data_IF_199650440641
#
_entry.id   IF_199650440641
#
_cell.length_a   1.000
_cell.length_b   1.000
_cell.length_c   1.000
_cell.angle_alpha   90.00
_cell.angle_beta   90.00
_cell.angle_gamma   90.00
#
_symmetry.space_group_name_H-M   'P 1'
#
loop_
_entity.id
_entity.type
_entity.pdbx_description
1 polymer ?
#
# COMPACT_ATOMS: atom_id res chain seq x y z
N UNK A 1 -38.11 -13.48 33.83
CA UNK A 1 -36.70 -13.44 34.12
C UNK A 1 -36.63 -14.07 33.28
N UNK A 2 -36.42 -13.35 31.91
CA UNK A 2 -35.51 -13.93 30.51
C UNK A 2 -34.23 -13.27 30.55
N UNK A 3 -33.27 -14.09 30.53
CA UNK A 3 -31.90 -13.21 30.28
C UNK A 3 -31.38 -13.19 28.57
N UNK A 4 -31.42 -12.14 28.47
CA UNK A 4 -31.06 -11.52 27.22
C UNK A 4 -29.76 -12.04 26.39
N UNK A 5 -29.58 -12.71 25.48
CA UNK A 5 -28.30 -13.35 25.28
C UNK A 5 -27.62 -11.91 25.12
N UNK A 6 -26.34 -11.43 24.90
CA UNK A 6 -26.08 -10.42 24.53
C UNK A 6 -25.61 -10.83 22.90
N UNK A 7 -26.23 -10.24 22.46
CA UNK A 7 -26.11 -10.77 21.08
C UNK A 7 -24.79 -9.96 20.52
N UNK A 8 -23.86 -10.96 20.79
CA UNK A 8 -21.97 -10.42 19.86
C UNK A 8 -22.80 -9.84 18.22
N UNK A 9 -23.45 -9.02 17.94
CA UNK A 9 -23.91 -8.90 16.30
C UNK A 9 -22.22 -8.27 15.82
N UNK A 10 -21.89 -9.18 14.55
CA UNK A 10 -20.79 -8.60 13.80
C UNK A 10 -19.93 -9.83 14.21
N UNK A 11 -20.41 -10.91 13.05
CA UNK A 11 -18.79 -11.53 12.17
C UNK A 11 -17.73 -10.74 11.70
N UNK A 12 -16.86 -10.73 13.02
CA UNK A 12 -16.01 -9.61 12.17
C UNK A 12 -14.51 -10.09 11.02
N UNK A 13 -15.55 -10.42 10.07
CA UNK A 13 -14.90 -10.89 8.44
C UNK A 13 -14.20 -9.71 8.24
N UNK A 14 -12.86 -9.62 8.31
CA UNK A 14 -12.00 -8.68 7.98
C UNK A 14 -11.86 -8.92 6.53
N UNK A 15 -12.08 -7.63 5.34
CA UNK A 15 -12.23 -8.18 4.13
C UNK A 15 -11.01 -8.62 3.41
N UNK A 16 -10.99 -9.43 2.34
CA UNK A 16 -9.97 -9.50 1.79
C UNK A 16 -9.05 -8.77 1.36
N UNK A 17 -9.46 -7.58 0.83
CA UNK A 17 -8.70 -6.51 0.86
C UNK A 17 -7.56 -5.57 2.13
N UNK A 18 -8.41 -5.37 3.17
CA UNK A 18 -7.97 -4.84 4.19
C UNK A 18 -6.92 -6.16 4.62
N UNK A 19 -7.31 -7.47 4.87
CA UNK A 19 -6.42 -8.72 5.09
C UNK A 19 -5.17 -8.53 3.82
N UNK A 20 -5.52 -8.15 2.71
CA UNK A 20 -4.10 -7.92 1.70
C UNK A 20 -3.16 -6.97 2.43
N UNK A 21 -3.81 -5.76 2.35
CA UNK A 21 -3.37 -4.43 2.88
C UNK A 21 -2.67 -4.93 4.00
N UNK A 22 -3.08 -5.35 4.97
CA UNK A 22 -2.20 -5.88 6.27
C UNK A 22 -1.33 -6.37 6.27
N UNK A 23 -0.97 -7.73 5.29
CA UNK A 23 -0.20 -8.43 4.94
C UNK A 23 1.00 -7.73 4.12
N UNK A 24 0.91 -6.55 3.18
CA UNK A 24 1.89 -5.87 2.45
C UNK A 24 2.44 -4.71 3.49
N UNK A 25 1.41 -4.31 4.68
CA UNK A 25 2.37 -3.44 5.73
C UNK A 25 3.50 -4.38 6.13
N UNK A 26 3.22 -5.66 7.15
CA UNK A 26 3.73 -6.73 7.74
C UNK A 26 5.53 -6.88 6.64
N UNK A 27 5.11 -7.19 4.94
CA UNK A 27 6.41 -7.16 4.46
C UNK A 27 7.32 -5.81 4.44
N UNK A 28 6.51 -5.11 4.26
CA UNK A 28 7.23 -3.26 4.41
C UNK A 28 8.04 -3.29 5.33
N UNK A 29 7.13 -3.48 7.04
CA UNK A 29 8.06 -3.54 8.11
C UNK A 29 8.99 -4.68 7.95
N UNK A 30 9.05 -6.13 7.39
CA UNK A 30 10.51 -6.65 7.43
C UNK A 30 10.95 -6.21 6.94
N UNK A 31 10.73 -5.70 5.65
CA UNK A 31 12.18 -4.80 4.87
C UNK A 31 12.94 -3.88 5.29
N UNK A 32 11.74 -2.83 5.67
CA UNK A 32 11.93 -1.69 6.94
C UNK A 32 13.66 -2.42 7.45
N UNK A 33 13.14 -3.61 8.65
CA UNK A 33 14.24 -3.57 9.83
C UNK A 33 15.45 -3.78 8.99
N UNK A 34 15.43 -4.13 7.31
CA UNK A 34 16.82 -5.13 7.26
C UNK A 34 17.37 -4.03 6.74
N UNK A 35 16.88 -2.56 6.30
CA UNK A 35 17.78 -1.06 5.98
C UNK A 35 19.10 -1.10 6.99
N UNK A 36 19.55 -0.44 5.90
CA UNK A 36 21.06 0.43 7.06
C UNK A 36 20.84 1.34 7.81
N UNK A 37 19.97 2.09 6.95
CA UNK A 37 19.36 3.21 7.79
C UNK A 37 17.85 3.05 7.71
N UNK A 38 17.01 2.84 9.05
CA UNK A 38 15.47 1.89 8.46
C UNK A 38 14.69 3.45 8.16
N UNK A 39 14.30 3.54 7.17
CA UNK A 39 13.03 4.44 6.37
C UNK A 39 11.92 4.41 7.81
N UNK A 40 10.87 5.57 7.83
CA UNK A 40 9.84 5.42 8.39
C UNK A 40 8.57 5.10 7.19
N UNK A 41 7.44 4.28 8.28
CA UNK A 41 6.32 4.16 7.44
C UNK A 41 5.07 4.40 7.84
N UNK A 42 4.70 5.48 7.23
CA UNK A 42 3.05 6.22 7.97
C UNK A 42 1.86 5.56 7.01
N UNK A 43 0.95 5.96 7.45
CA UNK A 43 -0.51 6.12 7.10
C UNK A 43 -0.72 7.45 6.46
N UNK A 44 -1.17 7.84 5.51
CA UNK A 44 -1.52 9.37 5.18
C UNK A 44 -3.20 9.78 4.67
N UNK A 45 -3.68 10.55 5.19
CA UNK A 45 -5.10 11.05 5.30
C UNK A 45 -4.79 12.54 5.50
N UNK A 46 -5.69 13.27 3.95
CA UNK A 46 -6.14 14.51 4.22
C UNK A 46 -7.31 15.26 4.97
N UNK A 47 -7.36 16.03 5.13
CA UNK A 47 -8.70 16.78 5.58
C UNK A 47 -9.98 16.62 4.67
N UNK A 48 -9.57 16.36 3.57
CA UNK A 48 -10.32 16.69 2.06
C UNK A 48 -10.68 15.08 1.53
N UNK A 49 -10.05 14.04 2.31
CA UNK A 49 -10.50 12.59 2.42
C UNK A 49 -9.55 12.05 0.88
N UNK A 50 -8.46 12.59 0.75
CA UNK A 50 -7.21 11.42 -0.01
C UNK A 50 -6.85 11.21 1.18
N UNK A 51 -6.60 9.67 0.30
CA UNK A 51 -5.80 8.66 1.14
C UNK A 51 -4.64 7.48 0.60
N UNK A 52 -3.86 7.30 1.24
CA UNK A 52 -2.68 6.71 0.41
C UNK A 52 -2.10 5.65 1.57
N UNK A 53 -2.19 4.35 1.38
CA UNK A 53 -2.06 3.39 2.16
C UNK A 53 -0.86 3.53 3.06
N UNK A 54 0.32 3.89 2.29
CA UNK A 54 1.84 4.06 3.11
C UNK A 54 2.64 5.14 2.63
N UNK A 55 3.21 5.83 2.99
CA UNK A 55 4.10 6.86 2.82
C UNK A 55 5.44 5.56 3.74
N UNK A 56 6.74 5.87 2.96
CA UNK A 56 7.83 5.13 2.96
C UNK A 56 8.62 6.51 2.51
N UNK A 57 9.29 7.26 3.96
CA UNK A 57 10.06 8.44 4.13
C UNK A 57 11.49 7.58 4.63
N UNK A 58 12.39 7.88 4.14
CA UNK A 58 13.78 8.42 4.07
C UNK A 58 14.69 9.29 3.68
N UNK A 59 15.92 9.26 3.77
CA UNK A 59 16.80 10.46 3.60
C UNK A 59 16.54 10.68 1.91
N UNK A 60 16.45 9.55 1.14
CA UNK A 60 15.94 9.84 -0.54
C UNK A 60 14.58 10.69 -0.63
N UNK A 61 13.51 10.95 0.10
CA UNK A 61 12.30 11.39 0.01
C UNK A 61 11.44 10.44 0.40
N UNK A 62 9.90 10.49 -0.11
CA UNK A 62 8.92 10.03 0.43
C UNK A 62 8.23 9.39 -0.90
N UNK A 63 8.35 7.75 -0.91
CA UNK A 63 6.94 6.97 -1.72
C UNK A 63 6.24 6.70 -1.30
N UNK A 64 5.22 7.33 -1.96
CA UNK A 64 3.99 7.35 -1.37
C UNK A 64 3.36 5.69 -2.40
N UNK A 65 2.99 4.70 -1.88
CA UNK A 65 2.60 3.36 -1.92
C UNK A 65 0.98 3.46 -1.70
N UNK A 66 0.62 2.92 -2.82
CA UNK A 66 -1.33 2.15 -2.69
C UNK A 66 -1.44 0.52 -3.00
N UNK A 67 -2.15 0.32 -2.14
CA UNK A 67 -2.44 -1.52 -1.82
C UNK A 67 -4.02 -1.76 -2.55
N UNK A 68 -3.36 -2.45 -3.81
CA UNK A 68 -4.66 -3.14 -4.51
C UNK A 68 -4.94 -4.84 -4.53
N UNK A 69 -5.93 -5.21 -3.66
CA UNK A 69 -6.83 -6.54 -3.87
C UNK A 69 -6.85 -6.77 -5.35
N UNK A 70 -6.45 -6.60 -6.18
CA UNK A 70 -6.61 -6.77 -7.53
C UNK A 70 -5.58 -7.53 -8.29
N UNK A 71 -6.18 -8.63 -9.58
CA UNK A 71 -4.88 -8.78 -10.38
C UNK A 71 -4.76 -7.79 -11.28
N UNK A 72 -5.71 -6.70 -11.51
CA UNK A 72 -5.64 -5.57 -12.70
C UNK A 72 -5.33 -4.08 -11.77
N UNK A 73 -4.88 -3.06 -12.17
CA UNK A 73 -4.78 -2.07 -12.24
C UNK A 73 -5.27 -1.09 -13.16
N UNK A 74 -5.61 0.08 -13.19
CA UNK A 74 -6.39 0.81 -13.70
C UNK A 74 -5.88 2.58 -13.47
N UNK A 75 -5.74 3.14 -14.15
CA UNK A 75 -5.71 4.69 -14.26
C UNK A 75 -5.88 5.38 -12.65
N UNK A 76 -6.93 4.61 -12.33
CA UNK A 76 -8.07 5.61 -11.02
C UNK A 76 -7.55 4.98 -9.88
N UNK A 77 -6.73 3.94 -9.67
CA UNK A 77 -5.81 3.48 -9.02
C UNK A 77 -4.64 4.10 -8.85
N UNK A 78 -4.06 5.53 -9.12
CA UNK A 78 -2.93 6.38 -8.72
C UNK A 78 -3.47 7.91 -9.17
N UNK A 79 -4.35 7.89 -8.73
CA UNK A 79 -5.10 9.37 -8.74
C UNK A 79 -5.06 9.76 -7.43
N UNK A 80 -4.33 9.13 -5.95
CA UNK A 80 -4.08 9.90 -4.94
C UNK A 80 -2.50 9.92 -4.80
N UNK A 81 -1.88 8.96 -5.55
CA UNK A 81 -0.35 9.26 -5.60
C UNK A 81 -0.13 10.38 -6.49
N UNK A 82 -0.79 10.29 -7.69
CA UNK A 82 -0.65 11.41 -8.59
C UNK A 82 -0.81 12.85 -8.05
N UNK A 83 -2.18 12.93 -7.58
CA UNK A 83 -2.28 14.26 -6.53
C UNK A 83 -1.09 14.77 -5.43
N UNK A 84 -0.93 13.68 -4.47
CA UNK A 84 0.27 13.95 -3.40
C UNK A 84 1.32 14.19 -4.44
N UNK A 85 1.87 13.67 -5.16
CA UNK A 85 3.15 13.70 -6.01
C UNK A 85 3.60 14.81 -6.50
N UNK A 86 2.37 15.88 -7.02
CA UNK A 86 2.30 16.87 -7.76
C UNK A 86 2.42 17.95 -6.69
N UNK A 87 1.53 17.85 -5.42
CA UNK A 87 1.98 18.87 -4.42
C UNK A 87 3.81 18.73 -3.50
N UNK A 88 4.56 17.38 -3.98
CA UNK A 88 5.55 17.12 -3.20
C UNK A 88 6.46 16.84 -3.89
N UNK A 89 6.68 17.32 -5.20
CA UNK A 89 7.48 16.92 -6.71
C UNK A 89 9.03 16.56 -6.06
N UNK A 90 9.71 17.20 -5.47
CA UNK A 90 10.57 17.10 -5.45
C UNK A 90 11.43 16.18 -3.87
N UNK A 91 10.04 15.96 -3.37
CA UNK A 91 10.35 14.93 -1.99
C UNK A 91 9.78 13.44 -2.44
N UNK A 92 8.95 13.48 -3.27
CA UNK A 92 8.33 12.27 -4.05
C UNK A 92 8.06 12.33 -5.53
N UNK A 93 9.31 11.79 -6.58
CA UNK A 93 9.34 11.57 -7.66
C UNK A 93 9.16 10.51 -8.29
N UNK A 94 8.36 9.77 -7.59
CA UNK A 94 7.91 8.14 -8.06
C UNK A 94 7.01 8.01 -6.90
N UNK A 95 5.62 6.74 -7.44
CA UNK A 95 4.87 6.53 -6.52
C UNK A 95 4.82 4.89 -7.20
N UNK A 96 4.46 4.33 -6.11
CA UNK A 96 4.50 2.41 -6.42
C UNK A 96 2.51 2.12 -6.21
N UNK A 97 2.41 1.64 -6.87
CA UNK A 97 0.89 0.51 -7.01
C UNK A 97 1.33 -0.77 -6.62
N UNK A 98 1.08 -1.73 -5.23
CA UNK A 98 1.39 -2.80 -5.33
C UNK A 98 -0.09 -3.69 -5.18
N UNK A 99 0.11 -4.81 -6.16
CA UNK A 99 -0.77 -5.42 -6.66
C UNK A 99 -1.21 -6.90 -6.99
N UNK A 100 -1.92 -7.68 -7.33
CA UNK A 100 -1.61 -8.93 -7.40
C UNK A 100 -1.43 -9.71 -8.83
N UNK A 101 -0.99 -8.63 -9.63
CA UNK A 101 -1.47 -9.41 -11.30
C UNK A 101 -0.24 -9.85 -11.14
N UNK A 102 0.54 -9.67 -12.76
CA UNK A 102 1.74 -10.37 -13.65
C UNK A 102 3.04 -8.84 -14.01
N UNK A 103 2.14 -8.34 -14.57
CA UNK A 103 2.94 -6.82 -15.39
C UNK A 103 3.37 -5.75 -14.41
N UNK A 104 4.64 -4.83 -15.11
CA UNK A 104 4.98 -4.19 -14.25
C UNK A 104 4.39 -3.08 -15.44
N UNK A 105 3.83 -1.91 -14.65
CA UNK A 105 3.51 -1.19 -15.53
C UNK A 105 3.30 0.61 -15.17
N UNK A 106 4.19 1.42 -16.01
CA UNK A 106 3.32 2.66 -15.80
C UNK A 106 2.05 3.03 -15.93
N UNK A 107 1.26 2.88 -14.65
CA UNK A 107 0.11 3.55 -15.07
C UNK A 107 -0.44 4.54 -15.25
N UNK A 108 0.42 5.66 -15.20
CA UNK A 108 0.56 7.49 -14.79
C UNK A 108 1.84 7.71 -14.98
N UNK A 109 2.31 8.91 -15.09
CA UNK A 109 4.18 9.67 -15.71
C UNK A 109 4.37 9.45 -13.98
N UNK A 110 5.35 8.29 -13.95
CA UNK A 110 6.18 7.81 -12.46
C UNK A 110 5.15 7.30 -11.37
N UNK A 111 4.44 6.63 -11.97
CA UNK A 111 3.74 5.66 -11.13
C UNK A 111 3.28 4.84 -11.31
N UNK A 112 4.07 3.73 -11.06
CA UNK A 112 4.10 2.09 -11.15
C UNK A 112 3.30 0.99 -10.75
N UNK A 113 2.53 0.59 -11.55
CA UNK A 113 1.79 -1.08 -10.67
C UNK A 113 2.55 -2.25 -10.62
N UNK A 114 3.41 -2.74 -9.58
CA UNK A 114 3.80 -3.13 -9.38
C UNK A 114 3.76 -4.78 -8.73
N UNK A 115 3.87 -6.17 -9.08
CA UNK A 115 3.39 -7.12 -8.76
C UNK A 115 3.68 -7.76 -7.24
N UNK A 116 3.03 -7.99 -6.08
CA UNK A 116 3.42 -8.59 -4.61
C UNK A 116 5.04 -9.48 -4.59
N UNK A 117 4.59 -10.29 -5.90
CA UNK A 117 5.27 -11.79 -5.58
C UNK A 117 6.89 -11.31 -6.44
N UNK A 118 6.56 -9.99 -6.73
CA UNK A 118 8.54 -9.20 -7.28
C UNK A 118 9.01 -8.64 -6.50
N UNK A 119 8.20 -8.07 -5.48
CA UNK A 119 8.38 -7.12 -4.73
C UNK A 119 8.95 -7.69 -2.99
N UNK A 120 8.22 -8.85 -2.87
CA UNK A 120 8.17 -9.32 -1.71
C UNK A 120 8.49 -10.88 -1.60
N UNK A 121 8.82 -11.62 -3.07
CA UNK A 121 9.07 -13.12 -3.69
C UNK A 121 10.58 -13.09 -2.73
N UNK A 122 10.38 -14.58 -2.08
CA UNK A 122 11.72 -15.21 -1.84
C UNK A 122 12.43 -15.54 -3.25
N UNK A 123 14.14 -15.42 -3.31
CA UNK A 123 14.23 -16.02 -4.70
C UNK A 123 14.18 -17.54 -4.25
N UNK A 124 13.38 -18.16 -5.74
CA UNK A 124 13.32 -19.50 -5.58
C UNK A 124 14.55 -19.62 -6.07
N UNK A 125 15.03 -20.19 -5.83
CA UNK A 125 16.31 -21.00 -6.31
C UNK A 125 15.48 -22.42 -7.33
N UNK A 126 15.46 -22.28 -8.42
CA UNK A 126 15.59 -22.86 -9.87
C UNK A 126 16.37 -24.58 -9.96
#
# INVERSE_FOLDING_TARGET
MTFDDPVIAGDASISDGASYETWVFFELIKWKQLQAIEPEIFFYRTAAGLEIDFLICGDGGILPVEVKFSEKTDYADARHLEAFMKENKKASPLGIVVYRGREFKEIRPNIWAIPDWYLFGGISSQ
#
